data_IF_758054805424
#
_entry.id   IF_758054805424
#
_cell.length_a   1.000
_cell.length_b   1.000
_cell.length_c   1.000
_cell.angle_alpha   90.00
_cell.angle_beta   90.00
_cell.angle_gamma   90.00
#
_symmetry.space_group_name_H-M   'P 1'
#
loop_
_entity.id
_entity.type
_entity.pdbx_description
1 polymer ?
#
# COMPACT_ATOMS: atom_id res chain seq x y z
N UNK A 1 -1.42 -5.03 12.92
CA UNK A 1 -0.46 -3.92 14.23
C UNK A 1 -0.80 -3.18 15.08
N UNK A 2 -1.48 -2.17 14.71
CA UNK A 2 -2.09 -1.02 16.42
C UNK A 2 -2.99 -1.63 17.07
N UNK A 3 -3.73 -2.42 16.22
CA UNK A 3 -4.94 -3.11 17.55
C UNK A 3 -3.93 -3.81 18.62
N UNK A 4 -3.22 -4.48 18.17
CA UNK A 4 -2.15 -5.32 19.09
C UNK A 4 -1.50 -4.25 20.33
N UNK A 5 -1.20 -3.85 19.71
CA UNK A 5 -0.15 -2.73 20.57
C UNK A 5 -1.23 -1.87 21.97
N UNK A 6 -2.72 -2.00 21.73
CA UNK A 6 -3.48 -0.84 22.06
C UNK A 6 -4.15 -2.14 23.02
N UNK A 7 -4.15 -3.22 22.77
CA UNK A 7 -4.84 -4.48 23.54
C UNK A 7 -3.81 -4.85 24.91
N UNK A 8 -2.16 -4.68 24.35
CA UNK A 8 -1.20 -5.13 25.62
C UNK A 8 -1.16 -3.51 26.42
N UNK A 9 -0.92 -2.24 25.85
CA UNK A 9 -1.02 -0.99 26.84
C UNK A 9 -2.45 -1.32 27.62
N UNK A 10 -3.49 -1.34 27.44
CA UNK A 10 -4.92 -1.53 28.30
C UNK A 10 -4.97 -2.38 29.42
N UNK A 11 -3.93 -3.55 29.15
CA UNK A 11 -3.73 -4.70 30.59
C UNK A 11 -4.66 -5.83 29.89
N UNK A 12 -5.56 -5.76 29.03
CA UNK A 12 -6.20 -7.07 28.77
C UNK A 12 -5.60 -8.02 29.01
N UNK A 13 -5.58 -9.19 29.70
CA UNK A 13 -5.37 -10.70 29.86
C UNK A 13 -5.84 -11.59 28.81
N UNK A 14 -5.54 -11.04 27.60
CA UNK A 14 -6.32 -12.00 26.32
C UNK A 14 -5.04 -12.57 25.74
N UNK A 15 -4.69 -14.04 25.42
CA UNK A 15 -3.97 -14.54 24.28
C UNK A 15 -3.72 -13.93 23.21
N UNK A 16 -3.05 -12.99 22.29
CA UNK A 16 -3.38 -12.89 20.95
C UNK A 16 -3.00 -13.71 20.07
N UNK A 17 -2.32 -14.99 20.20
CA UNK A 17 -2.18 -16.19 19.40
C UNK A 17 -3.42 -16.25 19.09
N UNK A 18 -4.52 -16.71 20.41
CA UNK A 18 -5.57 -17.38 19.82
C UNK A 18 -7.20 -16.53 19.29
N UNK A 19 -6.35 -15.29 19.48
CA UNK A 19 -7.49 -14.21 18.84
C UNK A 19 -7.26 -14.00 17.46
N UNK A 20 -6.09 -14.54 17.07
CA UNK A 20 -5.57 -13.71 15.45
C UNK A 20 -5.67 -15.71 14.82
N UNK A 21 -6.32 -15.15 13.28
CA UNK A 21 -6.56 -15.93 12.55
C UNK A 21 -5.03 -16.97 12.11
N UNK A 22 -4.65 -17.78 11.62
CA UNK A 22 -3.84 -19.06 11.34
C UNK A 22 -3.09 -17.76 9.93
N UNK A 23 -1.97 -17.44 9.77
CA UNK A 23 -1.28 -16.78 8.67
C UNK A 23 -0.70 -17.53 7.32
N UNK A 24 -0.76 -17.43 6.44
CA UNK A 24 -1.33 -18.33 5.05
C UNK A 24 -0.52 -17.55 4.35
N UNK A 25 0.63 -18.38 3.32
CA UNK A 25 1.07 -17.51 2.48
C UNK A 25 0.26 -17.60 1.39
N UNK A 26 0.36 -16.80 0.21
CA UNK A 26 -0.14 -16.99 -0.78
C UNK A 26 0.07 -18.20 -1.74
N UNK A 27 -0.88 -19.03 -2.24
CA UNK A 27 -1.02 -19.86 -2.97
C UNK A 27 -1.45 -21.15 -2.21
N UNK A 28 -1.36 -20.97 -0.37
CA UNK A 28 -2.11 -21.72 0.82
C UNK A 28 -3.23 -22.23 0.16
N UNK A 29 -3.55 -23.17 1.09
CA UNK A 29 -5.00 -23.89 0.79
C UNK A 29 -5.59 -22.74 1.72
N UNK A 30 -6.97 -22.46 1.54
CA UNK A 30 -7.86 -21.55 2.38
C UNK A 30 -9.14 -22.09 2.72
N UNK A 31 -9.58 -23.23 1.81
CA UNK A 31 -10.53 -24.17 2.26
C UNK A 31 -11.50 -23.54 0.58
N UNK A 32 -12.72 -24.24 0.72
CA UNK A 32 -13.69 -23.92 -0.06
C UNK A 32 -14.67 -23.22 -0.02
N UNK A 33 -15.61 -22.66 -0.96
CA UNK A 33 -16.45 -22.21 -0.80
C UNK A 33 -18.26 -23.11 -0.96
N UNK A 34 -18.53 -22.42 0.94
CA UNK A 34 -19.79 -23.55 1.02
C UNK A 34 -21.05 -23.36 0.06
N UNK A 35 -21.86 -23.93 0.50
CA UNK A 35 -23.02 -23.67 -0.26
C UNK A 35 -23.74 -22.17 0.31
N UNK A 36 -24.12 -21.90 1.54
CA UNK A 36 -24.34 -20.78 1.99
C UNK A 36 -23.18 -19.37 1.59
N UNK A 37 -22.31 -19.56 1.37
CA UNK A 37 -20.90 -18.63 0.48
C UNK A 37 -21.39 -18.72 -0.55
N UNK A 38 -21.68 -19.57 -1.38
CA UNK A 38 -21.87 -19.23 -3.09
C UNK A 38 -23.35 -18.57 -2.89
N UNK A 39 -24.74 -18.99 -2.65
CA UNK A 39 -25.76 -18.19 -2.08
C UNK A 39 -25.66 -16.85 -2.04
N UNK A 40 -24.98 -16.80 -0.92
CA UNK A 40 -25.04 -15.38 -0.91
C UNK A 40 -23.75 -14.30 -1.22
N UNK A 41 -22.93 -14.67 -2.27
CA UNK A 41 -22.35 -14.00 -3.73
C UNK A 41 -23.39 -13.94 -4.71
N UNK A 42 -23.64 -15.22 -4.88
CA UNK A 42 -24.69 -15.47 -5.87
C UNK A 42 -26.07 -15.82 -5.62
N UNK A 43 -27.24 -14.88 -5.87
CA UNK A 43 -28.32 -15.59 -5.25
C UNK A 43 -28.85 -16.12 -6.39
N UNK A 44 -28.67 -15.86 -7.87
CA UNK A 44 -29.09 -16.50 -9.18
C UNK A 44 -28.37 -17.67 -9.14
N UNK A 45 -27.86 -18.42 -8.27
CA UNK A 45 -27.30 -19.68 -8.43
C UNK A 45 -26.51 -20.34 -9.75
N UNK A 46 -25.58 -19.19 -10.23
CA UNK A 46 -24.30 -19.99 -11.17
C UNK A 46 -23.18 -20.20 -10.73
N UNK A 47 -23.04 -19.50 -9.71
CA UNK A 47 -22.00 -19.65 -8.37
C UNK A 47 -21.79 -21.47 -8.08
N UNK A 48 -21.22 -22.16 -7.85
CA UNK A 48 -21.25 -23.49 -7.14
C UNK A 48 -20.12 -23.21 -5.98
N UNK A 49 -20.70 -24.41 -5.34
CA UNK A 49 -20.16 -24.11 -4.07
C UNK A 49 -18.90 -25.36 -4.53
N UNK A 50 -17.68 -25.54 -3.30
CA UNK A 50 -16.24 -26.22 -3.76
C UNK A 50 -15.31 -25.95 -4.86
N UNK A 51 -15.86 -24.16 -4.79
CA UNK A 51 -14.74 -23.78 -5.58
C UNK A 51 -13.23 -23.67 -4.71
N UNK A 52 -12.03 -23.54 -4.73
CA UNK A 52 -10.52 -23.75 -3.67
C UNK A 52 -10.45 -22.13 -3.91
N UNK A 53 -10.43 -21.90 -2.49
CA UNK A 53 -10.46 -20.53 -2.19
C UNK A 53 -8.94 -20.08 -1.66
N UNK A 54 -8.08 -18.78 -2.01
CA UNK A 54 -6.91 -18.81 -1.91
C UNK A 54 -6.90 -17.67 -0.08
N UNK A 55 -5.73 -17.49 0.47
CA UNK A 55 -5.83 -16.51 1.62
C UNK A 55 -6.01 -15.34 0.73
N UNK A 56 -6.48 -14.52 1.48
CA UNK A 56 -7.08 -12.67 0.87
C UNK A 56 -5.51 -12.35 0.94
N UNK A 57 -5.05 -11.45 -0.09
CA UNK A 57 -4.48 -10.83 0.03
C UNK A 57 -4.51 -9.17 -0.12
N UNK A 58 -3.70 -8.62 0.65
CA UNK A 58 -3.77 -6.95 0.34
C UNK A 58 -3.39 -6.37 -1.02
N UNK A 59 -3.50 -5.00 -0.86
CA UNK A 59 -3.24 -3.89 -2.15
C UNK A 59 -1.60 -4.69 -2.62
N UNK A 60 -0.73 -4.14 -0.84
CA UNK A 60 0.90 -4.03 -1.17
C UNK A 60 1.59 -5.01 -1.52
N UNK A 61 0.89 -6.36 -1.47
CA UNK A 61 1.33 -7.87 -1.74
C UNK A 61 0.96 -8.10 -3.24
N UNK A 62 0.13 -7.97 -3.32
CA UNK A 62 -0.74 -7.57 -5.17
C UNK A 62 0.28 -7.06 -6.01
N UNK A 63 0.45 -5.40 -5.18
CA UNK A 63 1.29 -4.42 -5.91
C UNK A 63 2.69 -5.04 -6.30
N UNK A 64 3.63 -5.55 -5.21
CA UNK A 64 4.81 -6.42 -5.20
C UNK A 64 4.54 -7.42 -6.43
N UNK A 65 3.96 -8.05 -6.66
CA UNK A 65 3.67 -9.27 -7.34
C UNK A 65 3.72 -8.43 -8.76
N UNK A 66 2.39 -7.69 -9.24
CA UNK A 66 2.46 -7.27 -10.19
C UNK A 66 3.54 -5.94 -10.60
N UNK A 67 4.31 -5.68 -9.67
CA UNK A 67 5.70 -4.92 -10.26
C UNK A 67 7.08 -5.97 -10.57
N UNK A 68 6.60 -7.55 -10.13
CA UNK A 68 8.06 -8.46 -10.52
C UNK A 68 9.60 -7.90 -8.95
N UNK A 69 8.48 -7.77 -8.25
CA UNK A 69 9.36 -7.35 -6.65
C UNK A 69 9.02 -7.66 -5.71
N UNK A 70 9.06 -9.49 -6.25
CA UNK A 70 9.23 -10.22 -4.73
C UNK A 70 10.33 -11.22 -4.44
N UNK A 71 11.64 -10.81 -5.22
CA UNK A 71 12.91 -11.24 -5.00
C UNK A 71 13.72 -10.75 -4.05
N UNK A 72 14.88 -11.09 -3.29
CA UNK A 72 15.11 -10.09 -2.22
C UNK A 72 15.79 -9.31 -3.17
N UNK A 73 16.39 -8.23 -2.77
CA UNK A 73 17.10 -7.04 -3.19
C UNK A 73 16.11 -5.72 -4.23
N UNK A 74 14.68 -6.43 -4.43
CA UNK A 74 13.70 -5.52 -5.14
C UNK A 74 13.06 -5.19 -4.24
N UNK A 75 12.04 -4.08 -4.46
CA UNK A 75 11.25 -2.61 -4.12
C UNK A 75 10.14 -2.60 -5.20
N UNK A 76 9.08 -1.98 -4.54
CA UNK A 76 8.25 -1.25 -5.52
C UNK A 76 7.85 0.00 -4.75
N UNK A 77 7.42 1.18 -5.12
CA UNK A 77 6.69 1.95 -4.80
C UNK A 77 5.12 2.51 -4.83
N UNK A 78 4.52 2.07 -4.11
CA UNK A 78 3.22 2.34 -4.45
C UNK A 78 2.53 3.60 -4.27
N UNK A 79 2.39 4.81 -5.07
CA UNK A 79 1.61 6.21 -4.80
C UNK A 79 0.18 6.14 -5.37
N UNK A 80 -0.67 6.55 -4.29
CA UNK A 80 -1.80 6.56 -4.23
C UNK A 80 -2.49 7.72 -3.52
N UNK A 81 -3.65 7.90 -2.41
CA UNK A 81 -3.29 8.65 -1.39
C UNK A 81 -2.62 9.36 -0.44
N UNK A 82 -2.35 7.77 -0.10
CA UNK A 82 -0.73 7.33 0.69
C UNK A 82 0.39 6.67 -0.41
N UNK A 83 1.58 7.14 0.50
CA UNK A 83 2.40 6.44 -0.27
C UNK A 83 3.51 5.41 0.30
N UNK A 84 3.92 4.57 0.12
CA UNK A 84 4.68 3.25 0.52
C UNK A 84 5.47 2.99 -0.40
N UNK A 85 6.85 2.48 0.06
CA UNK A 85 8.18 2.37 -0.39
C UNK A 85 8.27 0.74 0.86
N UNK A 86 8.44 -0.33 -0.41
CA UNK A 86 9.06 -1.68 0.38
C UNK A 86 9.93 -2.22 -0.68
N UNK A 87 10.81 -2.82 0.44
CA UNK A 87 11.60 -3.76 -0.12
C UNK A 87 12.37 -5.13 0.22
N UNK A 88 12.51 -5.81 -0.30
CA UNK A 88 12.71 -6.93 0.24
C UNK A 88 13.85 -7.22 0.48
N UNK A 89 13.72 -7.96 1.60
CA UNK A 89 15.03 -7.90 2.97
C UNK A 89 15.98 -9.42 2.61
N UNK A 90 17.36 -9.59 2.00
CA UNK A 90 18.06 -10.64 2.41
C UNK A 90 18.26 -11.44 3.83
N UNK A 91 18.25 -10.03 4.83
CA UNK A 91 18.29 -10.89 6.20
C UNK A 91 17.07 -9.96 7.09
N UNK A 92 16.53 -10.40 8.19
CA UNK A 92 16.24 -9.77 8.95
C UNK A 92 17.00 -8.77 9.27
N UNK A 93 16.35 -7.10 9.67
CA UNK A 93 16.78 -6.26 10.60
C UNK A 93 17.12 -6.73 11.52
N UNK A 94 19.34 -5.90 11.88
CA UNK A 94 19.49 -6.17 13.33
C UNK A 94 18.84 -5.42 14.40
N UNK A 95 18.12 -4.77 14.27
CA UNK A 95 17.40 -4.22 15.35
C UNK A 95 16.11 -3.45 14.91
N UNK A 96 15.35 -3.18 15.96
CA UNK A 96 13.75 -2.95 15.24
C UNK A 96 14.38 -1.21 15.20
N UNK A 97 13.73 -0.57 13.99
CA UNK A 97 13.61 0.72 13.82
C UNK A 97 12.69 1.66 13.58
N UNK A 98 11.85 2.27 14.38
CA UNK A 98 10.62 3.02 14.66
C UNK A 98 9.87 3.84 13.30
N UNK A 99 11.11 3.83 12.38
CA UNK A 99 10.31 4.41 11.00
C UNK A 99 9.79 3.26 9.93
N UNK A 100 10.29 1.76 10.60
CA UNK A 100 10.25 0.84 9.47
C UNK A 100 9.14 0.10 9.97
N UNK A 101 8.15 -0.21 9.20
CA UNK A 101 7.24 -1.19 9.42
C UNK A 101 7.81 -2.74 8.65
N UNK A 102 7.62 -3.76 9.34
CA UNK A 102 8.27 -4.78 8.89
C UNK A 102 6.98 -5.72 8.05
N UNK A 103 7.17 -6.02 6.87
CA UNK A 103 5.70 -6.58 6.28
C UNK A 103 6.39 -8.08 5.67
N UNK A 104 5.40 -8.51 5.13
CA UNK A 104 6.16 -9.98 4.18
C UNK A 104 5.58 -9.33 2.38
N UNK A 105 6.74 -10.58 1.80
CA UNK A 105 5.88 -10.50 0.76
C UNK A 105 4.82 -11.48 0.72
N UNK A 106 3.86 -11.72 -0.49
CA UNK A 106 3.19 -12.78 -1.03
C UNK A 106 3.31 -14.36 -0.62
N UNK A 107 4.61 -14.57 -0.90
CA UNK A 107 5.51 -15.92 -0.30
C UNK A 107 6.23 -15.83 1.38
N UNK A 108 5.74 -14.82 2.14
CA UNK A 108 6.77 -14.51 3.69
C UNK A 108 7.61 -14.12 3.45
N UNK A 109 8.59 -13.34 2.55
CA UNK A 109 9.81 -13.40 2.86
C UNK A 109 10.06 -11.80 3.41
N UNK A 110 10.80 -11.62 4.41
CA UNK A 110 10.57 -10.16 5.10
C UNK A 110 10.55 -9.10 4.10
N UNK A 111 10.13 -8.08 4.45
CA UNK A 111 10.22 -6.17 3.78
C UNK A 111 10.21 -5.85 4.75
N UNK A 112 11.14 -4.42 4.16
CA UNK A 112 11.19 -3.09 4.86
C UNK A 112 10.01 -2.62 4.20
N UNK A 113 9.03 -1.36 5.43
CA UNK A 113 8.36 -0.81 4.59
C UNK A 113 8.47 0.51 5.12
N UNK A 114 8.33 1.79 4.10
CA UNK A 114 8.17 2.76 4.62
C UNK A 114 6.70 3.68 3.90
N UNK A 115 6.22 4.35 5.48
CA UNK A 115 4.75 4.69 4.65
C UNK A 115 4.80 6.45 5.46
N UNK A 116 4.47 7.14 4.23
CA UNK A 116 3.41 8.66 4.23
C UNK A 116 2.20 8.22 4.32
N UNK A 117 1.17 8.70 4.96
CA UNK A 117 0.01 9.44 4.83
C UNK A 117 -0.07 10.36 3.84
N UNK A 118 0.43 11.21 2.92
CA UNK A 118 0.04 12.03 2.33
C UNK A 118 0.80 11.44 1.07
N UNK A 119 0.58 11.91 -0.08
CA UNK A 119 0.68 11.43 -1.48
C UNK A 119 0.41 11.96 -2.93
N UNK A 120 -0.72 11.60 -3.86
CA UNK A 120 -1.58 12.28 -4.32
C UNK A 120 -2.59 13.25 -3.93
N UNK A 121 -2.92 13.80 -2.65
CA UNK A 121 -3.94 14.92 -2.04
C UNK A 121 -3.00 16.00 -2.14
N UNK A 122 -1.77 16.00 -1.25
CA UNK A 122 -0.66 16.80 -1.56
C UNK A 122 -0.21 17.42 -2.95
N UNK A 123 0.24 16.90 -4.06
CA UNK A 123 0.13 16.69 -5.33
C UNK A 123 -0.69 17.13 -6.09
N UNK A 124 -2.52 16.64 -5.87
CA UNK A 124 -3.16 17.76 -6.57
C UNK A 124 -3.43 19.03 -5.67
N UNK A 125 -3.40 19.20 -4.39
CA UNK A 125 -3.25 20.71 -3.64
C UNK A 125 -2.20 21.50 -4.40
N UNK A 126 -1.15 21.35 -4.67
CA UNK A 126 0.02 22.42 -5.41
C UNK A 126 -0.63 22.42 -7.05
N UNK A 127 -0.86 21.25 -8.03
CA UNK A 127 -1.68 21.59 -9.43
C UNK A 127 -2.41 22.66 -9.03
N UNK A 128 -3.55 22.11 -8.18
CA UNK A 128 -4.58 23.15 -7.80
C UNK A 128 -4.42 24.29 -7.62
N UNK A 129 -3.14 24.56 -7.19
CA UNK A 129 -2.68 25.92 -6.61
C UNK A 129 -2.43 26.72 -8.25
N UNK A 130 -1.42 26.11 -8.86
CA UNK A 130 -0.92 26.65 -9.66
C UNK A 130 -2.26 26.73 -11.13
N UNK A 131 -3.01 25.90 -11.12
CA UNK A 131 -4.12 25.96 -12.11
C UNK A 131 -4.48 27.13 -11.99
N UNK A 132 -5.33 27.20 -10.49
CA UNK A 132 -5.90 28.66 -10.16
C UNK A 132 -4.95 29.79 -10.63
N UNK A 133 -3.83 30.00 -10.33
CA UNK A 133 -2.75 30.75 -10.39
C UNK A 133 -2.85 31.18 -12.05
N UNK A 134 -3.08 30.34 -12.84
CA UNK A 134 -2.73 30.14 -14.06
C UNK A 134 -4.61 30.92 -14.75
N UNK A 135 -5.16 30.30 -14.64
CA UNK A 135 -6.43 31.02 -14.52
C UNK A 135 -6.92 32.53 -14.13
N UNK A 136 -6.01 33.27 -13.28
CA UNK A 136 -6.27 33.96 -12.52
C UNK A 136 -5.43 35.01 -13.17
N UNK A 137 -4.49 34.41 -14.14
CA UNK A 137 -3.68 35.32 -15.67
C UNK A 137 -4.24 35.44 -16.78
N UNK A 138 -5.89 34.78 -16.76
CA UNK A 138 -6.33 34.65 -17.85
C UNK A 138 -6.02 33.67 -18.49
N UNK A 139 -5.70 32.34 -18.33
CA UNK A 139 -5.13 31.04 -18.69
C UNK A 139 -6.28 30.28 -19.05
N UNK A 140 -6.45 29.27 -19.60
CA UNK A 140 -7.69 28.41 -19.90
C UNK A 140 -6.95 27.40 -19.53
N UNK A 141 -7.03 26.50 -18.37
CA UNK A 141 -6.54 25.49 -17.80
C UNK A 141 -7.12 23.87 -18.08
N UNK A 142 -6.70 22.88 -18.61
CA UNK A 142 -6.91 21.38 -18.77
C UNK A 142 -6.12 21.29 -17.39
N UNK A 143 -6.51 20.31 -16.39
CA UNK A 143 -5.79 20.03 -15.16
C UNK A 143 -4.83 18.94 -15.51
N UNK A 144 -5.47 18.14 -16.52
CA UNK A 144 -4.46 16.71 -17.26
C UNK A 144 -3.55 16.91 -17.98
N UNK A 145 -3.72 17.76 -18.83
CA UNK A 145 -2.33 18.64 -19.57
C UNK A 145 -1.61 19.01 -18.60
N UNK A 146 -1.79 19.74 -17.73
CA UNK A 146 -1.06 20.74 -16.47
C UNK A 146 -0.11 19.66 -15.86
N UNK A 147 -0.69 18.44 -15.42
CA UNK A 147 -0.42 17.15 -14.88
C UNK A 147 1.15 16.87 -15.61
N UNK A 148 0.49 16.27 -17.14
CA UNK A 148 1.25 16.18 -17.86
C UNK A 148 2.60 16.28 -17.99
N UNK A 149 2.29 18.19 -18.37
CA UNK A 149 3.55 19.17 -18.39
C UNK A 149 4.63 19.26 -17.35
N UNK A 150 4.05 18.82 -15.96
CA UNK A 150 4.51 19.30 -14.81
C UNK A 150 5.62 18.08 -14.45
N UNK A 151 4.69 16.53 -15.05
CA UNK A 151 5.81 15.46 -14.57
C UNK A 151 6.71 15.19 -15.98
N UNK A 152 6.29 15.79 -16.96
CA UNK A 152 7.63 15.78 -17.90
C UNK A 152 8.64 16.75 -17.82
N UNK A 153 8.19 18.06 -16.51
CA UNK A 153 9.19 18.72 -16.43
C UNK A 153 9.99 18.57 -15.33
N UNK A 154 9.49 18.05 -14.20
CA UNK A 154 9.75 17.37 -13.24
C UNK A 154 11.24 16.44 -13.61
N UNK A 155 11.23 15.72 -14.48
CA UNK A 155 12.64 14.90 -15.34
C UNK A 155 13.62 16.07 -15.77
N UNK A 156 13.82 17.42 -16.03
CA UNK A 156 14.49 18.02 -16.38
C UNK A 156 15.04 19.00 -14.45
N UNK A 157 14.66 18.89 -13.43
CA UNK A 157 15.11 18.95 -12.27
C UNK A 157 16.15 18.34 -11.12
N UNK A 158 16.36 18.63 -10.91
CA UNK A 158 17.40 17.83 -9.81
C UNK A 158 17.03 16.79 -9.04
N UNK A 159 17.58 14.99 -9.52
CA UNK A 159 17.21 14.20 -8.97
C UNK A 159 17.04 14.62 -7.14
N UNK A 160 17.44 15.02 -6.25
CA UNK A 160 17.20 15.59 -5.27
C UNK A 160 16.39 16.17 -4.30
N UNK A 161 15.76 17.50 -5.67
CA UNK A 161 15.75 18.42 -5.51
C UNK A 161 16.29 19.80 -5.37
N UNK A 162 17.28 19.91 -5.99
CA UNK A 162 18.29 20.65 -4.89
C UNK A 162 18.27 20.64 -3.26
N UNK A 163 18.04 19.63 -2.78
CA UNK A 163 17.78 19.42 -1.09
C UNK A 163 16.55 20.17 -0.45
N UNK A 164 15.76 20.61 -1.30
CA UNK A 164 14.57 21.20 -0.75
C UNK A 164 13.31 19.55 -0.33
N UNK A 165 13.05 19.82 0.94
CA UNK A 165 12.44 18.79 1.19
C UNK A 165 10.64 19.40 2.17
N UNK A 166 9.58 19.02 1.19
CA UNK A 166 8.06 19.03 2.25
C UNK A 166 8.15 19.22 2.99
N UNK A 167 7.58 19.37 4.27
CA UNK A 167 7.13 19.17 5.30
C UNK A 167 5.62 18.97 5.62
N UNK A 168 5.35 18.22 5.00
CA UNK A 168 3.48 17.57 4.69
C UNK A 168 3.01 17.09 6.11
N UNK A 169 2.76 17.94 7.82
CA UNK A 169 2.14 17.07 8.52
C UNK A 169 0.61 17.82 8.58
N UNK A 170 -0.34 17.02 8.69
CA UNK A 170 -1.88 17.46 8.99
C UNK A 170 -2.32 17.31 10.09
#
# INVERSE_FOLDING_TARGET
>A
VGSEMCIRDRGYAVDLNALLPEVLPAGADAGTLTEAGARLLDPAGNLQAGIPLCPPEGDAGTGMAATNSVAPRTGNVSAGTSIFAMVVLEKALSKVYPEIDMVTTPAGDPVAMVHCNNCTSDLNAWVELLAQNAELCGAKVNKGELFTKLFNLSLQGAPDCGGVIPVNYY
#
